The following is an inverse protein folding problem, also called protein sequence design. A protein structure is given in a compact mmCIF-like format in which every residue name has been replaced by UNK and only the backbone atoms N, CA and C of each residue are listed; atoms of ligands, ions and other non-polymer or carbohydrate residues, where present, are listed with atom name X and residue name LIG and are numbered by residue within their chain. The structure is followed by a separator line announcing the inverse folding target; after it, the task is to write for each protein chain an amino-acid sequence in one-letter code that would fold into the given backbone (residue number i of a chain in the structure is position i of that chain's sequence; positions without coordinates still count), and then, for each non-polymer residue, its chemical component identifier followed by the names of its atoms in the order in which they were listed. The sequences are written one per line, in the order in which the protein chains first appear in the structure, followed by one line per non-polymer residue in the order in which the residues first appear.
data_IF_691276706643
#
_entry.id   IF_691276706643
#
_cell.length_a   1.000
_cell.length_b   1.000
_cell.length_c   1.000
_cell.angle_alpha   90.00
_cell.angle_beta   90.00
_cell.angle_gamma   90.00
#
_symmetry.space_group_name_H-M   'P 1'
#
loop_
_entity.id
_entity.type
_entity.pdbx_description
1 polymer ?
#
# COMPACT_ATOMS: atom_id res chain seq x y z
N UNK A 1 44.38 -18.09 16.47
CA UNK A 1 43.24 -17.20 15.75
C UNK A 1 42.36 -17.97 16.57
N UNK A 2 41.31 -17.28 16.78
CA UNK A 2 39.68 -17.48 18.31
C UNK A 2 38.99 -17.67 16.81
N UNK A 3 38.13 -18.77 17.17
CA UNK A 3 37.14 -19.18 16.13
C UNK A 3 35.73 -18.67 17.07
N UNK A 4 34.79 -17.75 16.09
CA UNK A 4 34.06 -17.39 17.39
C UNK A 4 32.31 -17.59 16.25
N UNK A 5 32.60 -18.49 15.12
CA UNK A 5 32.12 -18.77 14.25
C UNK A 5 30.51 -20.05 14.97
N UNK A 6 31.21 -20.58 16.33
CA UNK A 6 29.73 -21.09 16.73
C UNK A 6 28.98 -20.20 17.69
N UNK A 7 29.61 -19.22 18.40
CA UNK A 7 29.49 -18.36 19.29
C UNK A 7 28.34 -17.13 18.48
N UNK A 8 28.82 -16.93 17.37
CA UNK A 8 28.05 -16.20 15.85
C UNK A 8 27.06 -16.71 15.79
N UNK A 9 26.73 -18.04 15.56
CA UNK A 9 25.61 -18.74 15.20
C UNK A 9 24.59 -18.60 16.24
N UNK A 10 25.14 -19.20 17.58
CA UNK A 10 24.31 -19.08 18.76
C UNK A 10 23.65 -17.51 19.45
N UNK A 11 24.48 -16.83 19.24
CA UNK A 11 24.33 -14.91 19.42
C UNK A 11 23.17 -14.84 18.01
N UNK A 12 23.07 -15.10 17.30
CA UNK A 12 22.20 -14.95 16.19
C UNK A 12 20.63 -15.78 16.09
N UNK A 13 20.64 -16.68 16.71
CA UNK A 13 19.58 -17.17 17.53
C UNK A 13 18.88 -16.54 18.80
N UNK A 14 20.10 -16.90 19.84
CA UNK A 14 19.11 -15.75 21.17
C UNK A 14 18.84 -14.36 20.65
N UNK A 15 19.30 -13.75 19.80
CA UNK A 15 19.08 -12.46 19.66
C UNK A 15 17.81 -12.33 18.06
N UNK A 16 17.66 -13.06 18.00
CA UNK A 16 16.82 -13.33 16.53
C UNK A 16 17.05 -12.34 15.45
N UNK A 17 18.37 -12.40 14.90
CA UNK A 17 18.82 -11.73 14.05
C UNK A 17 19.60 -12.63 13.18
N UNK A 18 20.28 -12.06 12.00
CA UNK A 18 21.31 -13.01 11.01
C UNK A 18 22.23 -12.69 11.50
N UNK A 19 23.10 -13.40 11.05
CA UNK A 19 24.79 -13.95 11.55
C UNK A 19 25.36 -12.47 11.30
N UNK A 20 25.05 -12.35 9.92
CA UNK A 20 26.30 -11.15 10.02
C UNK A 20 25.70 -9.52 10.48
N UNK A 21 24.44 -9.45 11.12
CA UNK A 21 24.39 -8.35 12.27
C UNK A 21 24.94 -8.51 13.42
N UNK A 22 25.47 -9.79 13.85
CA UNK A 22 25.99 -10.37 15.27
C UNK A 22 27.25 -9.07 15.29
N UNK A 23 27.76 -8.02 15.77
CA UNK A 23 28.82 -7.64 16.64
C UNK A 23 29.43 -8.15 17.51
N UNK A 24 30.33 -8.42 17.47
CA UNK A 24 31.83 -8.83 18.92
C UNK A 24 32.87 -7.50 18.79
N UNK A 25 32.37 -7.59 20.59
CA UNK A 25 33.55 -6.43 20.92
C UNK A 25 35.22 -7.50 20.76
N UNK A 26 36.03 -6.43 20.28
CA UNK A 26 37.21 -6.60 19.69
C UNK A 26 38.21 -6.93 20.46
N UNK A 27 37.55 -6.62 22.22
CA UNK A 27 38.66 -6.50 23.00
C UNK A 27 38.25 -7.57 24.26
N UNK A 28 37.13 -8.08 23.77
CA UNK A 28 36.47 -9.38 24.55
C UNK A 28 36.54 -10.87 24.32
N UNK A 29 37.29 -10.56 22.86
CA UNK A 29 37.11 -11.97 21.94
C UNK A 29 37.52 -13.42 22.94
N UNK A 30 38.53 -13.10 23.80
CA UNK A 30 38.84 -14.29 24.94
C UNK A 30 37.48 -14.73 25.74
N UNK A 31 37.23 -13.60 26.35
CA UNK A 31 35.62 -14.73 27.39
C UNK A 31 34.74 -14.48 26.01
N UNK A 32 34.24 -14.18 24.75
CA UNK A 32 33.25 -15.02 23.93
C UNK A 32 33.73 -16.01 23.54
N UNK A 33 35.38 -16.49 23.47
CA UNK A 33 35.53 -17.69 23.11
C UNK A 33 35.31 -18.70 24.00
N UNK A 34 35.29 -18.48 25.78
CA UNK A 34 34.66 -19.33 26.24
C UNK A 34 33.10 -19.36 26.62
N UNK A 35 32.25 -18.82 26.12
CA UNK A 35 31.00 -18.82 26.54
C UNK A 35 30.99 -20.17 24.83
N UNK A 36 29.82 -21.16 26.22
CA UNK A 36 29.75 -22.26 25.39
C UNK A 36 28.09 -23.10 24.96
N UNK A 37 27.57 -21.89 26.52
CA UNK A 37 26.15 -22.03 26.26
C UNK A 37 25.39 -21.24 26.21
N UNK A 38 23.98 -21.41 25.38
CA UNK A 38 23.32 -20.14 25.12
C UNK A 38 22.89 -18.99 26.24
N UNK A 39 23.34 -19.34 27.27
CA UNK A 39 22.64 -18.55 28.95
C UNK A 39 24.03 -17.58 28.72
N UNK A 40 25.33 -18.43 28.79
CA UNK A 40 26.30 -17.44 28.74
C UNK A 40 26.83 -16.62 27.72
N UNK A 41 25.91 -16.55 26.19
CA UNK A 41 25.88 -15.52 25.22
C UNK A 41 24.80 -14.78 25.63
N UNK A 42 23.50 -14.84 26.62
CA UNK A 42 22.45 -13.77 27.00
C UNK A 42 23.56 -13.11 27.64
N UNK A 43 23.99 -13.18 28.53
CA UNK A 43 24.92 -12.49 29.64
C UNK A 43 25.85 -11.80 28.41
N UNK A 44 26.91 -12.35 27.61
CA UNK A 44 27.27 -11.61 27.19
C UNK A 44 26.58 -10.69 26.29
N UNK A 45 25.54 -10.73 25.75
CA UNK A 45 24.75 -9.63 25.40
C UNK A 45 24.43 -8.34 26.11
N UNK A 46 23.33 -9.01 27.39
CA UNK A 46 23.41 -8.14 28.44
C UNK A 46 24.42 -6.90 28.99
N UNK A 47 25.36 -7.44 28.90
CA UNK A 47 26.83 -6.88 29.24
C UNK A 47 27.22 -5.83 28.19
N UNK A 48 26.46 -5.97 26.76
CA UNK A 48 27.20 -5.22 25.76
C UNK A 48 28.25 -5.88 24.97
N UNK A 49 29.19 -6.78 25.33
CA UNK A 49 29.91 -7.24 24.62
C UNK A 49 29.40 -8.15 22.77
N UNK A 50 28.31 -8.41 22.88
CA UNK A 50 27.46 -8.87 22.02
C UNK A 50 26.44 -8.12 21.60
N UNK A 51 26.47 -7.30 20.42
CA UNK A 51 25.43 -6.45 19.67
C UNK A 51 24.90 -6.87 18.57
N UNK A 52 23.74 -6.45 18.34
CA UNK A 52 22.69 -6.57 17.30
C UNK A 52 22.64 -4.94 16.13
N UNK A 53 23.89 -5.10 15.33
CA UNK A 53 23.71 -4.09 14.54
C UNK A 53 21.90 -3.65 13.68
N UNK A 54 21.74 -2.54 13.66
CA UNK A 54 20.75 -2.27 13.00
C UNK A 54 20.66 -2.54 11.46
N UNK A 55 19.66 -3.16 11.16
CA UNK A 55 19.48 -3.58 9.49
C UNK A 55 18.98 -2.11 8.90
N UNK A 56 20.07 -1.84 7.35
CA UNK A 56 19.86 -0.88 6.95
C UNK A 56 17.93 -0.75 6.44
N UNK A 57 17.61 0.54 6.54
CA UNK A 57 16.41 0.49 5.76
C UNK A 57 16.20 1.46 4.62
N UNK A 58 15.40 1.11 3.37
CA UNK A 58 15.55 2.13 2.44
C UNK A 58 14.34 3.12 2.74
N UNK A 59 15.08 4.29 2.49
CA UNK A 59 14.62 5.47 2.68
C UNK A 59 13.09 6.01 1.48
N UNK A 60 12.22 6.35 1.86
CA UNK A 60 10.90 6.69 1.33
C UNK A 60 10.40 7.78 0.78
N UNK A 61 11.29 8.60 1.23
CA UNK A 61 11.28 10.11 0.90
C UNK A 61 11.01 10.67 -0.44
N UNK A 62 12.32 9.98 -1.30
CA UNK A 62 11.96 10.47 -2.74
C UNK A 62 10.94 10.07 -3.70
N UNK A 63 10.77 8.52 -3.05
CA UNK A 63 9.25 7.47 -3.30
C UNK A 63 7.53 8.47 -3.40
N UNK A 64 8.23 9.28 -1.94
CA UNK A 64 6.76 10.31 -1.27
C UNK A 64 6.59 11.06 -2.39
N UNK A 65 7.67 12.21 -2.17
CA UNK A 65 7.98 13.01 -2.97
C UNK A 65 7.13 13.09 -4.54
N UNK A 66 7.66 11.79 -5.27
CA UNK A 66 7.34 11.13 -6.83
C UNK A 66 5.73 10.88 -6.49
N UNK A 67 5.03 10.32 -5.73
CA UNK A 67 3.81 10.26 -5.41
C UNK A 67 2.81 11.22 -5.38
N UNK A 68 3.64 12.36 -4.53
CA UNK A 68 2.87 13.13 -4.76
C UNK A 68 2.53 14.37 -5.89
N UNK A 69 3.50 14.72 -6.77
CA UNK A 69 3.31 15.10 -7.76
C UNK A 69 3.27 14.22 -8.42
N UNK A 70 2.84 12.97 -8.87
CA UNK A 70 1.71 12.22 -9.98
C UNK A 70 0.00 12.14 -9.51
N UNK A 71 0.15 12.09 -7.76
CA UNK A 71 -1.40 11.99 -7.74
C UNK A 71 -2.27 13.98 -7.95
N UNK A 72 -1.16 14.75 -7.75
CA UNK A 72 -1.22 16.46 -8.37
C UNK A 72 -1.76 16.16 -10.44
N UNK A 73 -1.11 14.91 -11.39
CA UNK A 73 -1.13 14.70 -11.68
C UNK A 73 -0.18 15.16 -12.71
N UNK A 74 0.71 15.58 -12.20
CA UNK A 74 2.15 15.61 -13.20
C UNK A 74 3.33 14.37 -13.41
N UNK A 75 4.57 14.26 -14.18
CA UNK A 75 4.87 13.26 -14.65
C UNK A 75 4.15 11.57 -15.09
N UNK A 76 3.11 11.97 -15.81
CA UNK A 76 2.38 11.23 -16.73
C UNK A 76 2.23 11.32 -17.65
N UNK A 77 2.86 12.31 -18.09
CA UNK A 77 3.09 12.81 -19.60
C UNK A 77 3.90 11.65 -20.68
N UNK A 78 3.17 11.50 -22.09
CA UNK A 78 3.37 10.03 -23.21
C UNK A 78 4.51 9.70 -22.92
N UNK A 79 5.90 9.98 -22.97
CA UNK A 79 6.87 9.91 -22.84
C UNK A 79 7.31 9.60 -21.45
N UNK A 80 6.74 9.15 -20.31
CA UNK A 80 6.81 8.83 -18.93
C UNK A 80 5.95 7.37 -18.99
N UNK A 81 5.07 7.30 -19.71
CA UNK A 81 4.03 6.22 -19.71
C UNK A 81 4.78 4.97 -20.44
N UNK A 82 4.29 3.51 -19.56
CA UNK A 82 5.21 2.43 -19.68
C UNK A 82 3.38 1.64 -19.47
N UNK A 83 3.99 0.45 -20.49
CA UNK A 83 3.01 -0.38 -20.69
C UNK A 83 1.70 -0.32 -21.15
N UNK A 84 1.15 -0.78 -22.08
CA UNK A 84 -0.53 -0.27 -22.71
C UNK A 84 -1.65 -0.26 -21.90
N UNK A 85 -2.35 1.07 -22.32
CA UNK A 85 -3.47 1.65 -21.82
C UNK A 85 -4.32 0.86 -20.80
N UNK A 86 -4.89 -0.25 -21.30
CA UNK A 86 -5.70 -1.24 -20.62
C UNK A 86 -5.00 -1.93 -19.47
N UNK A 87 -3.33 -1.93 -19.36
CA UNK A 87 -2.35 -2.82 -18.15
C UNK A 87 -2.62 -1.34 -16.70
N UNK A 88 -2.43 -0.32 -17.86
CA UNK A 88 -2.62 1.06 -16.53
C UNK A 88 -3.77 1.00 -15.72
N UNK A 89 -4.83 1.23 -16.73
CA UNK A 89 -6.42 1.28 -16.06
C UNK A 89 -7.41 0.05 -16.85
N UNK A 90 -7.89 -0.52 -16.12
CA UNK A 90 -8.51 -1.92 -17.35
C UNK A 90 -10.04 -0.89 -16.69
N UNK A 91 -10.25 -1.82 -18.39
CA UNK A 91 -11.40 -0.68 -18.70
C UNK A 91 -12.68 -1.44 -17.89
N UNK A 92 -12.72 -2.70 -17.49
CA UNK A 92 -14.00 -3.37 -17.47
C UNK A 92 -14.06 -3.20 -15.30
N UNK A 93 -13.02 -2.88 -15.06
CA UNK A 93 -13.39 -2.16 -13.38
C UNK A 93 -13.43 -0.33 -13.60
N UNK A 94 -12.92 0.44 -14.50
CA UNK A 94 -13.05 1.64 -15.10
C UNK A 94 -14.92 1.62 -15.03
N UNK A 95 -15.45 0.94 -16.16
CA UNK A 95 -17.06 0.22 -16.25
C UNK A 95 -17.59 0.27 -15.00
N UNK A 96 -17.26 -0.84 -14.23
CA UNK A 96 -18.24 -1.32 -12.65
C UNK A 96 -18.00 -0.03 -11.83
N UNK A 97 -16.91 1.16 -11.92
CA UNK A 97 -16.83 1.88 -10.77
C UNK A 97 -17.94 3.24 -11.28
N UNK A 98 -17.85 3.64 -12.74
CA UNK A 98 -18.90 4.39 -13.69
C UNK A 98 -20.21 4.05 -13.05
N UNK A 99 -20.42 2.71 -13.36
CA UNK A 99 -22.05 2.33 -13.01
C UNK A 99 -22.39 2.14 -11.54
N UNK A 100 -21.47 1.73 -10.51
CA UNK A 100 -21.65 1.86 -9.41
C UNK A 100 -22.24 2.87 -8.62
N UNK A 101 -20.89 3.99 -8.78
CA UNK A 101 -21.15 5.83 -8.52
C UNK A 101 -22.68 6.22 -9.23
N UNK A 102 -22.85 5.59 -10.52
CA UNK A 102 -24.34 6.04 -11.12
C UNK A 102 -25.53 5.66 -10.24
N UNK A 103 -25.39 4.10 -10.22
CA UNK A 103 -26.71 3.74 -9.48
C UNK A 103 -26.73 3.94 -7.90
N UNK A 104 -25.35 3.81 -7.20
CA UNK A 104 -25.22 4.32 -5.55
C UNK A 104 -26.26 6.26 -5.84
N UNK A 105 -25.93 7.36 -6.46
CA UNK A 105 -27.08 8.18 -6.71
C UNK A 105 -28.07 7.94 -6.99
N UNK A 106 -28.51 7.75 -8.13
CA UNK A 106 -30.00 7.11 -8.12
C UNK A 106 -30.46 6.43 -7.07
N UNK A 107 -30.28 5.98 -6.40
CA UNK A 107 -30.42 4.87 -4.92
C UNK A 107 -30.85 6.09 -4.00
N UNK A 108 -29.75 7.48 -3.65
CA UNK A 108 -29.93 8.45 -2.82
C UNK A 108 -31.06 9.19 -3.07
N UNK A 109 -31.23 9.47 -4.27
CA UNK A 109 -32.12 10.62 -5.02
C UNK A 109 -33.79 9.91 -4.79
N UNK A 110 -33.45 8.44 -4.98
CA UNK A 110 -35.06 7.91 -4.89
C UNK A 110 -35.07 8.19 -3.31
N UNK A 111 -34.16 7.65 -2.11
CA UNK A 111 -34.68 7.23 -1.27
C UNK A 111 -34.93 9.12 -0.54
N UNK A 112 -34.36 10.00 -0.84
CA UNK A 112 -34.82 11.34 -0.37
C UNK A 112 -36.00 11.96 -1.01
N UNK A 113 -36.72 11.31 -2.13
CA UNK A 113 -37.97 11.38 -2.96
C UNK A 113 -37.91 12.25 -4.08
N UNK A 114 -36.80 12.64 -4.30
CA UNK A 114 -36.31 13.51 -5.74
C UNK A 114 -36.48 13.04 -7.33
N UNK A 115 -36.77 11.41 -7.01
CA UNK A 115 -37.54 10.62 -7.95
C UNK A 115 -37.90 9.81 -7.39
N UNK A 116 -39.01 9.42 -8.04
CA UNK A 116 -40.25 8.68 -8.20
C UNK A 116 -39.57 6.96 -8.31
N UNK A 117 -39.98 5.95 -7.92
CA UNK A 117 -39.86 4.55 -8.21
C UNK A 117 -39.81 3.91 -9.80
N UNK A 118 -41.08 4.72 -10.47
CA UNK A 118 -40.82 4.50 -11.77
C UNK A 118 -39.49 5.29 -12.57
N UNK A 119 -39.47 6.51 -12.25
CA UNK A 119 -37.97 7.63 -12.54
C UNK A 119 -36.93 6.98 -12.95
N UNK A 120 -36.90 6.11 -11.34
CA UNK A 120 -35.74 5.36 -10.64
C UNK A 120 -35.53 4.23 -12.04
N UNK A 121 -36.62 3.64 -11.57
CA UNK A 121 -36.32 2.22 -12.95
C UNK A 121 -35.73 2.58 -13.73
N UNK A 122 -36.22 3.62 -14.58
CA UNK A 122 -36.03 3.88 -16.08
C UNK A 122 -34.95 4.45 -15.73
N UNK A 123 -33.94 5.42 -15.09
CA UNK A 123 -32.77 6.00 -15.58
C UNK A 123 -31.83 4.69 -14.97
N UNK A 124 -32.14 3.69 -13.82
CA UNK A 124 -31.28 2.54 -13.46
C UNK A 124 -31.04 1.72 -15.24
N UNK A 125 -32.02 1.21 -15.92
CA UNK A 125 -32.01 0.78 -16.82
C UNK A 125 -31.02 1.26 -18.05
N UNK A 126 -31.08 2.48 -18.22
CA UNK A 126 -30.14 3.93 -19.29
C UNK A 126 -29.02 3.92 -18.56
N UNK A 127 -28.93 3.64 -17.50
CA UNK A 127 -27.44 3.72 -16.93
C UNK A 127 -26.83 2.36 -16.95
N UNK A 128 -27.44 1.24 -16.92
CA UNK A 128 -26.98 -0.22 -16.97
C UNK A 128 -26.48 -0.44 -18.72
N UNK A 129 -27.34 0.47 -19.71
CA UNK A 129 -27.40 0.09 -21.35
C UNK A 129 -25.74 1.42 -21.00
N UNK A 130 -25.10 2.37 -20.23
CA UNK A 130 -23.88 3.02 -20.41
C UNK A 130 -24.08 4.57 -20.99
N UNK A 131 -25.89 4.66 -21.61
CA UNK A 131 -26.05 5.83 -21.59
C UNK A 131 -25.51 7.43 -21.04
N UNK A 132 -25.29 7.00 -19.39
CA UNK A 132 -24.71 8.26 -18.72
C UNK A 132 -22.92 7.92 -18.86
N UNK A 133 -21.82 8.75 -19.38
CA UNK A 133 -20.61 9.17 -19.47
C UNK A 133 -20.18 9.53 -17.71
N UNK A 134 -20.64 10.03 -16.81
CA UNK A 134 -20.23 9.98 -15.70
C UNK A 134 -21.49 10.74 -14.75
N UNK A 135 -21.61 10.93 -13.34
CA UNK A 135 -22.88 11.12 -12.37
C UNK A 135 -22.84 12.53 -12.82
N UNK A 136 -22.32 13.59 -13.26
CA UNK A 136 -22.87 14.59 -13.49
C UNK A 136 -23.81 14.25 -14.91
N UNK A 137 -23.15 13.94 -15.86
CA UNK A 137 -24.17 13.54 -16.87
C UNK A 137 -25.35 13.34 -16.66
N UNK A 138 -25.93 11.96 -15.79
CA UNK A 138 -26.11 11.63 -15.64
C UNK A 138 -27.41 12.83 -14.32
N UNK A 139 -26.80 13.60 -13.38
CA UNK A 139 -27.66 14.72 -13.02
C UNK A 139 -27.76 15.85 -13.91
N UNK A 140 -27.58 15.77 -15.03
CA UNK A 140 -27.92 17.05 -15.71
C UNK A 140 -29.06 16.38 -16.49
N UNK A 141 -29.34 15.35 -17.28
CA UNK A 141 -30.16 14.63 -17.56
C UNK A 141 -31.08 14.61 -16.76
N UNK A 142 -31.07 14.40 -15.51
CA UNK A 142 -32.46 14.48 -14.11
C UNK A 142 -33.12 15.76 -14.54
N UNK A 143 -31.96 16.61 -14.00
CA UNK A 143 -33.02 18.18 -14.25
C UNK A 143 -33.63 18.33 -15.39
N UNK A 144 -32.83 18.41 -16.66
CA UNK A 144 -33.55 18.54 -17.83
C UNK A 144 -34.64 17.62 -18.28
N UNK A 145 -35.25 16.53 -17.78
CA UNK A 145 -36.45 15.83 -17.80
C UNK A 145 -36.94 16.23 -16.69
N UNK A 146 -36.83 15.95 -15.68
CA UNK A 146 -37.71 15.45 -14.72
C UNK A 146 -37.55 17.07 -12.98
N UNK A 147 -36.64 17.77 -13.44
CA UNK A 147 -36.30 19.25 -12.65
C UNK A 147 -37.59 19.81 -12.91
N UNK A 148 -38.05 20.27 -11.51
CA UNK A 148 -39.34 21.31 -11.63
C UNK A 148 -39.33 22.89 -12.26
N UNK A 149 -39.92 23.23 -13.26
CA UNK A 149 -39.51 24.59 -14.25
C UNK A 149 -40.34 25.70 -12.97
#
# INVERSE_FOLDING_TARGET
MTDLSAQKRLAADVMDVGKNRVWFDPEAQGDIAEAITRDEIRELVDEGRIQADDPSGNSRGRARERNAKRAYGHQNGQGKRRGKKGARQNEKDEWQNKIRAQRRKLRELRDKGELTPTQYRQLYKKAGGGEFRSVRYLLNYIDDNYGDQ
#
